data_IF_838191053807
#
_entry.id   IF_838191053807
#
_cell.length_a   1.000
_cell.length_b   1.000
_cell.length_c   1.000
_cell.angle_alpha   90.00
_cell.angle_beta   90.00
_cell.angle_gamma   90.00
#
_symmetry.space_group_name_H-M   'P 1'
#
loop_
_entity.id
_entity.type
_entity.pdbx_description
1 polymer ?
#
# COMPACT_ATOMS: atom_id res chain seq x y z
N UNK A 1 18.63 -3.40 -11.73
CA UNK A 1 18.29 -2.23 -11.54
C UNK A 1 18.80 -2.38 -9.90
N UNK A 2 18.87 -1.49 -9.15
CA UNK A 2 19.50 -1.79 -7.73
C UNK A 2 17.88 -1.19 -7.09
N UNK A 3 17.52 -1.90 -6.59
CA UNK A 3 16.36 -1.66 -5.23
C UNK A 3 16.55 -0.51 -4.47
N UNK A 4 15.72 0.35 -4.67
CA UNK A 4 15.51 1.43 -3.51
C UNK A 4 15.17 1.09 -2.33
N UNK A 5 16.01 1.62 -1.31
CA UNK A 5 15.51 1.08 0.03
C UNK A 5 13.54 1.26 0.61
N UNK A 6 13.35 2.54 0.20
CA UNK A 6 11.82 2.66 0.02
C UNK A 6 11.02 1.98 -0.73
N UNK A 7 11.61 1.13 -2.00
CA UNK A 7 10.32 0.34 -2.84
C UNK A 7 10.35 -1.20 -2.01
N UNK A 8 11.50 -1.34 -1.33
CA UNK A 8 11.22 -2.61 -0.14
C UNK A 8 10.42 -2.60 0.35
N UNK A 9 10.22 -1.51 0.73
CA UNK A 9 8.99 -1.59 2.06
C UNK A 9 7.48 -1.36 2.05
N UNK A 10 7.42 -0.42 1.14
CA UNK A 10 6.14 -0.47 0.14
C UNK A 10 5.38 -1.27 -0.54
N UNK A 11 5.97 -2.39 -0.97
CA UNK A 11 5.85 -3.29 -1.78
C UNK A 11 4.46 -4.04 -0.86
N UNK A 12 5.37 -4.67 0.23
CA UNK A 12 4.75 -5.71 0.78
C UNK A 12 3.58 -4.81 1.80
N UNK A 13 3.10 -4.00 2.05
CA UNK A 13 2.35 -2.85 2.23
C UNK A 13 1.18 -2.71 1.34
N UNK A 14 1.76 -2.22 0.37
CA UNK A 14 0.42 -2.14 -0.41
C UNK A 14 0.18 -3.42 -0.93
N UNK A 15 0.69 -4.90 -1.42
CA UNK A 15 0.04 -5.87 -1.31
C UNK A 15 -1.07 -6.76 -0.39
N UNK A 16 -0.80 -6.57 0.54
CA UNK A 16 -1.90 -6.46 1.76
C UNK A 16 -2.74 -5.49 1.68
N UNK A 17 -2.75 -4.15 1.52
CA UNK A 17 -3.66 -3.55 1.54
C UNK A 17 -4.95 -3.75 0.05
N UNK A 18 -4.10 -4.03 -1.04
CA UNK A 18 -4.91 -4.50 -2.12
C UNK A 18 -5.43 -5.51 -1.97
N UNK A 19 -4.88 -6.98 -1.73
CA UNK A 19 -5.62 -8.18 -1.08
C UNK A 19 -6.79 -8.06 -0.57
N UNK A 20 -6.87 -6.80 0.90
CA UNK A 20 -8.03 -7.02 1.76
C UNK A 20 -8.94 -6.06 0.98
N UNK A 21 -8.65 -4.94 -0.21
CA UNK A 21 -9.56 -4.22 -0.28
C UNK A 21 -10.42 -4.38 -1.77
N UNK A 22 -9.49 -5.63 -2.03
CA UNK A 22 -9.87 -5.78 -3.74
C UNK A 22 -9.43 -7.15 -3.96
N UNK A 23 -10.33 -8.20 -3.09
CA UNK A 23 -9.91 -9.68 -2.70
C UNK A 23 -10.61 -10.60 -4.12
N UNK A 24 -11.26 -10.49 -4.91
CA UNK A 24 -11.14 -10.80 -6.43
C UNK A 24 -10.19 -10.20 -7.63
N UNK A 25 -9.34 -8.98 -7.20
CA UNK A 25 -8.16 -8.81 -8.17
C UNK A 25 -7.36 -10.29 -8.34
N UNK A 26 -7.34 -10.82 -9.45
CA UNK A 26 -6.06 -11.42 -10.17
C UNK A 26 -4.61 -11.17 -9.22
N UNK A 27 -4.19 -12.57 -9.11
CA UNK A 27 -2.68 -12.02 -8.21
C UNK A 27 -2.08 -11.33 -9.29
N UNK A 28 -1.14 -11.73 -11.01
CA UNK A 28 -0.48 -10.85 -11.19
C UNK A 28 -0.83 -9.50 -11.36
N UNK A 29 -2.07 -9.29 -11.85
CA UNK A 29 -2.78 -7.46 -11.81
C UNK A 29 -2.35 -6.99 -10.72
N UNK A 30 -2.79 -7.90 -9.53
CA UNK A 30 -2.18 -6.87 -8.20
C UNK A 30 -0.52 -6.89 -8.19
N UNK A 31 0.37 -8.18 -8.21
CA UNK A 31 1.52 -7.51 -8.42
C UNK A 31 2.06 -6.90 -9.07
N UNK A 32 1.60 -6.54 -10.31
CA UNK A 32 2.28 -4.96 -11.49
C UNK A 32 1.00 -3.62 -10.79
N UNK A 33 0.09 -3.45 -10.17
CA UNK A 33 -0.02 -2.46 -9.55
C UNK A 33 0.45 -2.34 -8.16
N UNK A 34 0.84 -3.28 -7.70
CA UNK A 34 2.04 -3.27 -6.34
C UNK A 34 3.62 -2.43 -6.88
N UNK A 35 4.05 -3.16 -8.01
CA UNK A 35 5.39 -2.19 -8.59
C UNK A 35 5.14 -1.28 -9.18
N UNK A 36 3.95 -0.67 -9.38
CA UNK A 36 3.49 0.88 -10.26
C UNK A 36 3.29 1.52 -8.95
N UNK A 37 3.04 0.86 -7.63
CA UNK A 37 2.76 1.66 -6.17
C UNK A 37 4.06 2.05 -6.00
N UNK A 38 5.11 1.21 -5.59
CA UNK A 38 6.57 1.13 -5.26
C UNK A 38 7.12 1.88 -6.24
N UNK A 39 7.15 1.87 -7.27
CA UNK A 39 8.09 3.08 -8.37
C UNK A 39 7.65 4.79 -7.91
N UNK A 40 6.25 4.66 -7.77
CA UNK A 40 5.77 6.19 -7.68
C UNK A 40 5.92 6.95 -6.35
N UNK A 41 5.88 6.17 -5.60
CA UNK A 41 6.38 6.33 -4.07
C UNK A 41 7.98 6.27 -4.03
N UNK A 42 8.41 5.88 -4.60
CA UNK A 42 10.07 6.23 -4.56
C UNK A 42 10.39 6.77 -5.57
N UNK A 43 9.42 7.75 -6.42
CA UNK A 43 9.69 8.84 -6.95
C UNK A 43 9.13 10.07 -6.59
N UNK A 44 8.41 10.20 -5.34
CA UNK A 44 7.92 11.11 -4.50
C UNK A 44 8.82 12.31 -3.66
N UNK A 45 9.15 13.24 -3.52
CA UNK A 45 9.48 13.99 -2.93
C UNK A 45 9.82 13.89 -1.47
N UNK A 46 10.97 14.44 -0.75
CA UNK A 46 11.23 14.16 0.76
C UNK A 46 10.18 14.05 1.64
N UNK A 47 9.32 14.79 2.07
CA UNK A 47 8.39 14.93 2.98
C UNK A 47 7.17 13.45 2.91
N UNK A 48 7.15 12.97 1.65
CA UNK A 48 6.18 11.90 1.68
C UNK A 48 7.14 10.36 2.15
N UNK A 49 8.37 10.49 1.44
CA UNK A 49 8.86 8.91 2.18
C UNK A 49 9.16 9.00 3.12
N UNK A 50 9.30 10.44 4.10
CA UNK A 50 9.17 10.55 5.39
C UNK A 50 8.04 9.61 6.28
N UNK A 51 6.96 9.75 5.71
CA UNK A 51 5.68 9.09 6.19
C UNK A 51 5.57 7.45 5.26
N UNK A 52 5.92 7.54 4.40
CA UNK A 52 6.34 5.68 4.18
C UNK A 52 7.09 5.31 5.38
N UNK A 53 8.45 5.94 5.75
CA UNK A 53 8.95 5.61 6.65
C UNK A 53 8.90 5.23 7.46
N UNK A 54 7.53 5.89 8.33
CA UNK A 54 7.11 5.92 9.62
C UNK A 54 6.33 4.54 9.78
N UNK A 55 5.43 4.29 8.59
CA UNK A 55 4.30 3.64 8.45
C UNK A 55 5.02 1.86 8.11
N UNK A 56 6.03 2.01 7.34
CA UNK A 56 6.84 0.68 7.35
C UNK A 56 7.57 0.23 8.71
N UNK A 57 7.75 1.31 9.71
CA UNK A 57 8.43 0.84 10.81
C UNK A 57 7.63 0.31 11.47
N UNK A 58 6.47 1.08 11.82
CA UNK A 58 5.39 0.91 12.56
C UNK A 58 4.77 -0.59 12.25
N UNK A 59 4.57 -0.42 10.98
CA UNK A 59 4.22 -1.80 10.59
C UNK A 59 5.68 -3.35 11.03
N UNK A 60 6.32 -3.09 11.04
CA UNK A 60 7.32 -4.23 11.57
C UNK A 60 7.67 -4.24 12.88
N UNK A 61 7.50 -3.14 13.36
CA UNK A 61 6.96 -3.20 14.61
C UNK A 61 5.77 -3.48 15.25
N UNK A 62 4.88 -3.63 14.57
CA UNK A 62 3.24 -4.61 14.63
C UNK A 62 3.51 -5.79 14.64
N UNK A 63 5.00 -6.45 13.69
CA UNK A 63 4.64 -7.98 13.02
C UNK A 63 6.09 -8.37 14.38
N UNK A 64 6.94 -7.37 14.75
CA UNK A 64 8.09 -7.77 15.66
C UNK A 64 7.73 -7.99 17.39
N UNK A 65 6.46 -7.34 17.79
CA UNK A 65 6.40 -6.96 19.30
C UNK A 65 5.16 -7.42 19.40
N UNK A 66 5.43 -8.96 19.92
CA UNK A 66 4.70 -9.64 20.75
C UNK A 66 3.64 -9.01 21.92
N UNK A 67 4.53 -7.51 22.65
CA UNK A 67 4.26 -6.93 23.41
C UNK A 67 3.53 -5.75 23.17
N UNK A 68 2.54 -5.64 23.29
CA UNK A 68 1.37 -4.44 23.58
C UNK A 68 1.65 -3.26 23.67
N UNK A 69 2.70 -3.21 25.06
CA UNK A 69 3.51 -1.54 25.44
C UNK A 69 3.87 -0.88 24.73
N UNK A 70 4.88 -1.76 23.70
CA UNK A 70 5.17 -1.01 22.80
C UNK A 70 4.51 -0.05 21.38
N UNK A 71 3.54 -0.58 21.19
CA UNK A 71 2.81 -0.65 19.71
C UNK A 71 1.74 0.80 20.89
N UNK A 72 1.59 0.65 21.65
CA UNK A 72 0.72 1.93 21.97
C UNK A 72 1.49 3.42 22.68
N UNK A 73 3.15 2.69 22.77
CA UNK A 73 3.73 4.32 23.10
C UNK A 73 4.60 5.00 21.76
N UNK A 74 4.31 4.01 20.92
CA UNK A 74 5.00 4.42 19.35
C UNK A 74 3.45 5.05 18.23
N UNK A 75 2.08 4.65 18.90
CA UNK A 75 1.47 5.13 18.42
C UNK A 75 1.06 6.37 18.67
N UNK A 76 1.32 6.28 20.06
CA UNK A 76 0.60 7.76 20.75
C UNK A 76 1.43 8.88 20.58
N UNK A 77 2.86 8.41 20.15
CA UNK A 77 3.69 9.72 19.79
C UNK A 77 3.77 10.20 18.28
N UNK A 78 3.22 9.43 17.32
CA UNK A 78 3.07 9.93 16.05
C UNK A 78 1.46 10.47 15.63
N UNK A 79 1.61 11.44 15.02
CA UNK A 79 0.67 12.54 14.34
C UNK A 79 -0.47 11.45 13.85
N UNK A 80 -1.79 11.41 14.33
CA UNK A 80 -2.68 10.96 13.84
C UNK A 80 -3.06 11.08 12.41
N UNK A 81 -3.13 12.17 11.68
CA UNK A 81 -3.07 11.85 10.56
C UNK A 81 -2.14 11.28 9.14
N UNK A 82 -0.88 11.30 9.79
CA UNK A 82 0.02 10.53 8.90
C UNK A 82 -0.41 9.15 8.75
N UNK A 83 -0.83 8.61 9.77
CA UNK A 83 -1.46 7.21 9.45
C UNK A 83 -2.39 6.88 8.88
N UNK A 84 -3.54 7.67 8.86
CA UNK A 84 -4.56 7.23 7.64
C UNK A 84 -4.25 8.18 6.40
N UNK A 85 -3.64 9.11 6.27
CA UNK A 85 -3.47 9.40 4.99
C UNK A 85 -2.31 9.14 3.86
N UNK A 86 -1.41 8.15 4.69
CA UNK A 86 -0.55 7.11 3.92
C UNK A 86 -1.63 6.25 2.93
N UNK A 87 -2.46 4.90 3.74
CA UNK A 87 -2.98 4.23 3.24
C UNK A 87 -3.92 4.92 2.04
N UNK A 88 -4.65 6.13 2.40
CA UNK A 88 -5.38 6.49 1.61
C UNK A 88 -4.53 7.02 0.05
N UNK A 89 -3.70 7.54 0.29
CA UNK A 89 -2.87 7.71 -0.64
C UNK A 89 -2.34 6.30 -2.33
N UNK A 90 -1.96 4.98 -1.11
CA UNK A 90 -1.47 4.19 -1.92
C UNK A 90 -3.00 3.35 -2.57
N UNK A 91 -4.40 4.10 -1.76
CA UNK A 91 -5.37 2.85 -2.55
C UNK A 91 -5.89 4.25 -3.65
N UNK A 92 -5.55 5.80 -3.23
CA UNK A 92 -5.85 6.27 -4.23
C UNK A 92 -4.81 6.04 -5.71
N UNK A 93 -3.64 5.66 -5.84
CA UNK A 93 -2.23 5.06 -6.58
C UNK A 93 -3.34 3.95 -7.65
N UNK A 94 -3.26 2.98 -6.40
CA UNK A 94 -3.31 1.85 -6.79
C UNK A 94 -5.00 1.51 -7.44
N UNK A 95 -6.22 2.41 -7.07
CA UNK A 95 -7.05 2.40 -7.92
C UNK A 95 -7.60 3.36 -9.02
N UNK A 96 -6.97 4.13 -9.01
CA UNK A 96 -6.54 4.75 -10.29
C UNK A 96 -5.66 4.18 -11.27
N UNK A 97 -4.69 3.37 -11.13
CA UNK A 97 -4.10 2.34 -11.74
C UNK A 97 -4.88 1.27 -12.31
N UNK A 98 -5.35 0.66 -11.58
CA UNK A 98 -6.47 -0.66 -11.72
C UNK A 98 -7.62 -0.49 -12.70
N UNK A 99 -7.90 0.91 -12.63
CA UNK A 99 -9.31 1.16 -13.60
C UNK A 99 -8.80 1.82 -14.71
N UNK A 100 -7.55 2.37 -14.99
CA UNK A 100 -7.09 2.98 -16.03
C UNK A 100 -6.23 2.00 -17.22
N UNK A 101 -6.14 1.13 -15.82
CA UNK A 101 -5.46 -0.47 -16.99
C UNK A 101 -6.72 -1.55 -17.37
N UNK A 102 -7.25 -1.55 -16.54
CA UNK A 102 -8.33 -2.58 -16.59
C UNK A 102 -9.99 -1.77 -16.36
N UNK A 103 -10.42 -1.33 -17.10
CA UNK A 103 -11.81 -0.30 -16.91
C UNK A 103 -12.91 -1.04 -16.70
N UNK A 104 -13.06 -2.56 -16.75
CA UNK A 104 -14.01 -3.28 -16.46
C UNK A 104 -13.82 -4.06 -15.47
N UNK A 105 -12.91 -3.55 -14.11
CA UNK A 105 -13.02 -4.23 -12.92
C UNK A 105 -13.97 -3.52 -12.33
N UNK A 106 -14.51 -4.96 -11.74
CA UNK A 106 -15.67 -4.91 -10.46
C UNK A 106 -15.37 -3.94 -9.29
N UNK A 107 -16.10 -3.72 -8.13
CA UNK A 107 -15.20 -2.68 -6.94
C UNK A 107 -14.15 -3.82 -6.42
N UNK A 108 -14.58 -5.33 -6.53
CA UNK A 108 -14.29 -6.56 -5.52
C UNK A 108 -12.93 -7.16 -6.28
N UNK A 109 -12.58 -6.34 -7.38
CA UNK A 109 -11.53 -6.44 -8.21
C UNK A 109 -11.92 -7.80 -9.16
N UNK A 110 -12.83 -8.04 -9.26
CA UNK A 110 -12.96 -9.07 -10.19
C UNK A 110 -13.54 -8.57 -11.73
N UNK A 111 -13.25 -9.57 -12.82
CA UNK A 111 -13.41 -8.73 -13.94
C UNK A 111 -15.29 -8.86 -13.66
N UNK A 112 -15.57 -7.95 -14.55
CA UNK A 112 -16.72 -7.34 -14.97
C UNK A 112 -17.09 -8.60 -16.23
N UNK A 113 -17.79 -9.69 -16.17
CA UNK A 113 -18.63 -10.30 -17.44
C UNK A 113 -19.38 -9.89 -18.44
N UNK A 114 -18.17 -9.98 -19.36
CA UNK A 114 -18.86 -9.69 -20.86
C UNK A 114 -20.32 -10.91 -20.73
N UNK A 115 -21.11 -10.14 -20.74
CA UNK A 115 -22.17 -11.17 -21.18
C UNK A 115 -22.29 -10.81 -23.09
N UNK A 116 -22.19 -12.45 -23.28
CA UNK A 116 -21.95 -12.68 -24.42
C UNK A 116 -23.30 -12.92 -25.01
#
# INVERSE_FOLDING_TARGET
MPSRPSASRVAPYADALLARDLPALDPQRRSEAVEFVAVRVSDLPAPMKLAVGILAVIFDLGLSLGSRRTYISVSSRLPIPFVSEYPRLIRSLAFAYVWEKWPDTRPDGGRAQVEA
#
